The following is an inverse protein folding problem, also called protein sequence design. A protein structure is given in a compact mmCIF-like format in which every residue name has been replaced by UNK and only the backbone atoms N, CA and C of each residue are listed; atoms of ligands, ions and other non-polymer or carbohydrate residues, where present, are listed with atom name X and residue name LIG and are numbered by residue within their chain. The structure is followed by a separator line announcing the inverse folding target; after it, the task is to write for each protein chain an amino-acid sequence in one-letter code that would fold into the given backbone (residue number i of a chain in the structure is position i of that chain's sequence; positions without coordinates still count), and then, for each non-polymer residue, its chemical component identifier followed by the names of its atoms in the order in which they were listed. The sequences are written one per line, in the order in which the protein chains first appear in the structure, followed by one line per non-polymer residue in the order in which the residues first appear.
data_IF_141251939663
#
_entry.id   IF_141251939663
#
_cell.length_a   1.000
_cell.length_b   1.000
_cell.length_c   1.000
_cell.angle_alpha   90.00
_cell.angle_beta   90.00
_cell.angle_gamma   90.00
#
_symmetry.space_group_name_H-M   'P 1'
#
loop_
_entity.id
_entity.type
_entity.pdbx_description
1 polymer ?
#
# COMPACT_ATOMS: atom_id res chain seq x y z
N UNK A 1 6.88 37.55 7.95
CA UNK A 1 7.67 36.30 7.73
C UNK A 1 9.25 36.92 6.80
N UNK A 2 8.91 37.01 5.54
CA UNK A 2 9.52 37.29 4.41
C UNK A 2 10.93 38.34 4.45
N UNK A 3 10.15 39.30 5.22
CA UNK A 3 10.43 40.77 5.53
C UNK A 3 11.94 40.44 7.02
N UNK A 4 11.40 39.26 7.65
CA UNK A 4 12.87 39.03 8.79
C UNK A 4 13.84 38.51 8.03
N UNK A 5 13.60 37.44 6.78
CA UNK A 5 14.05 36.97 6.53
C UNK A 5 15.68 37.54 5.65
N UNK A 6 15.14 38.81 4.64
CA UNK A 6 15.84 40.23 3.86
C UNK A 6 16.45 40.41 5.03
N UNK A 7 16.34 40.77 6.20
CA UNK A 7 17.60 41.58 6.77
C UNK A 7 19.10 40.49 7.55
N UNK A 8 18.91 39.48 7.13
CA UNK A 8 19.79 38.58 7.71
C UNK A 8 20.42 37.49 6.32
N UNK A 9 20.27 37.17 5.59
CA UNK A 9 20.81 36.79 4.23
C UNK A 9 21.92 36.94 4.32
N UNK A 10 23.32 36.33 5.07
CA UNK A 10 24.68 36.32 4.53
C UNK A 10 24.64 35.56 3.58
N UNK A 11 24.45 35.96 2.02
CA UNK A 11 24.72 35.06 0.46
C UNK A 11 26.21 34.34 1.16
N UNK A 12 26.44 32.89 0.44
CA UNK A 12 27.25 32.49 0.80
C UNK A 12 27.51 31.87 -1.39
N UNK A 13 28.79 32.80 -1.78
CA UNK A 13 29.21 32.07 -3.08
C UNK A 13 29.88 31.28 -3.07
N UNK A 14 29.93 29.95 -2.96
CA UNK A 14 31.15 29.15 -3.39
C UNK A 14 31.99 28.84 -5.03
N UNK A 15 32.82 29.06 -4.83
CA UNK A 15 33.41 29.82 -6.24
C UNK A 15 34.94 28.89 -6.35
N UNK A 16 35.69 28.62 -7.29
CA UNK A 16 36.87 27.83 -7.56
C UNK A 16 37.75 28.60 -6.52
N UNK A 17 38.34 29.81 -6.30
CA UNK A 17 38.59 30.73 -5.86
C UNK A 17 38.26 30.68 -4.04
N UNK A 18 37.08 30.47 -3.51
CA UNK A 18 36.99 30.68 -2.22
C UNK A 18 36.41 29.18 -1.71
N UNK A 19 36.30 28.43 -2.37
CA UNK A 19 36.42 26.97 -1.91
C UNK A 19 37.63 26.39 -1.60
N UNK A 20 38.81 26.84 -2.11
CA UNK A 20 40.09 26.14 -2.62
C UNK A 20 41.39 26.88 -2.45
N UNK A 21 42.61 26.27 -1.73
CA UNK A 21 43.82 27.10 -1.77
C UNK A 21 44.02 27.53 -3.42
N UNK A 22 44.64 28.05 -3.85
CA UNK A 22 45.84 28.76 -5.20
C UNK A 22 46.47 27.19 -5.75
N UNK A 23 46.56 26.98 -4.63
CA UNK A 23 47.56 25.30 -4.83
C UNK A 23 46.43 24.20 -5.32
N UNK A 24 45.14 24.39 -4.88
CA UNK A 24 44.02 23.57 -4.91
C UNK A 24 43.04 23.54 -6.58
N UNK A 25 43.86 24.68 -7.51
CA UNK A 25 43.10 24.55 -8.43
C UNK A 25 42.95 23.57 -9.63
N UNK A 26 41.14 23.68 -10.54
CA UNK A 26 41.87 22.17 -10.74
C UNK A 26 42.28 22.15 -12.28
N UNK A 27 43.68 21.65 -12.13
CA UNK A 27 44.02 21.17 -13.30
C UNK A 27 43.69 19.58 -13.92
N UNK A 28 43.44 19.59 -15.11
CA UNK A 28 42.92 18.16 -16.12
C UNK A 28 43.22 17.06 -14.76
N UNK A 29 44.92 16.90 -13.70
CA UNK A 29 44.42 15.61 -13.28
C UNK A 29 43.62 15.50 -12.19
N UNK A 30 43.17 16.77 -11.33
CA UNK A 30 42.22 16.56 -10.05
C UNK A 30 40.95 16.46 -10.57
N UNK A 31 40.51 16.58 -12.23
CA UNK A 31 38.88 16.08 -12.59
C UNK A 31 38.84 14.74 -12.89
N UNK A 32 40.08 14.26 -13.17
CA UNK A 32 40.25 12.48 -13.91
C UNK A 32 40.11 12.08 -12.73
N UNK A 33 40.81 12.75 -11.26
CA UNK A 33 40.78 11.32 -10.01
C UNK A 33 40.07 10.91 -8.61
N UNK A 34 39.04 10.52 -8.86
CA UNK A 34 37.95 10.33 -7.28
C UNK A 34 38.45 10.87 -6.19
N UNK A 35 39.73 10.13 -5.77
CA UNK A 35 40.36 10.52 -4.27
C UNK A 35 40.48 11.64 -4.08
N UNK A 36 40.90 12.94 -5.07
CA UNK A 36 41.80 13.79 -5.06
C UNK A 36 40.14 14.64 -5.25
N UNK A 37 38.68 14.50 -6.35
CA UNK A 37 37.01 15.18 -5.96
C UNK A 37 37.12 14.74 -4.29
N UNK A 38 37.08 13.49 -3.88
CA UNK A 38 36.41 13.14 -2.09
C UNK A 38 37.32 14.03 -1.36
N UNK A 39 38.05 14.22 -1.45
CA UNK A 39 39.12 15.20 -0.38
C UNK A 39 38.39 16.60 -0.55
N UNK A 40 38.68 17.09 -2.00
CA UNK A 40 38.27 18.55 -2.23
C UNK A 40 36.72 18.34 -1.90
N UNK A 41 35.78 17.16 -1.91
CA UNK A 41 34.18 17.54 -1.69
C UNK A 41 34.61 17.31 -0.09
N UNK A 42 35.06 17.09 0.98
CA UNK A 42 34.96 17.56 2.12
C UNK A 42 35.72 18.39 2.74
N UNK A 43 36.43 19.34 2.13
CA UNK A 43 36.77 20.83 2.54
C UNK A 43 36.00 21.53 2.44
N UNK A 44 35.56 21.32 0.95
CA UNK A 44 34.02 21.97 0.85
C UNK A 44 33.06 22.20 1.28
N UNK A 45 33.20 20.81 1.59
CA UNK A 45 31.29 20.63 2.94
C UNK A 45 32.04 20.84 4.25
N UNK A 46 32.76 20.62 4.87
CA UNK A 46 33.50 21.20 6.13
C UNK A 46 33.34 22.70 6.41
N UNK A 47 34.19 23.24 5.33
CA UNK A 47 34.57 24.52 5.65
C UNK A 47 33.87 25.75 4.76
N UNK A 48 32.65 25.15 4.15
CA UNK A 48 31.82 26.12 3.70
C UNK A 48 30.39 25.93 3.73
N UNK A 49 29.69 24.24 3.58
CA UNK A 49 28.79 24.18 3.58
C UNK A 49 28.21 23.52 4.55
N UNK A 50 28.65 22.96 5.73
CA UNK A 50 28.47 22.58 6.87
C UNK A 50 28.12 23.67 7.96
N UNK A 51 29.09 24.68 8.33
CA UNK A 51 28.76 25.66 9.00
C UNK A 51 27.67 26.30 8.82
N UNK A 52 27.07 26.70 7.16
CA UNK A 52 26.17 27.63 6.81
C UNK A 52 24.79 26.48 7.15
N UNK A 53 24.65 25.31 7.10
CA UNK A 53 23.62 24.25 7.03
C UNK A 53 23.35 24.35 8.75
N UNK A 54 24.49 24.49 9.62
CA UNK A 54 24.16 24.30 11.12
C UNK A 54 23.91 25.49 11.60
N UNK A 55 24.05 27.12 11.09
CA UNK A 55 23.11 28.19 11.47
C UNK A 55 21.86 28.44 10.58
N UNK A 56 21.34 27.53 9.93
CA UNK A 56 20.09 27.09 9.21
C UNK A 56 19.51 26.21 10.35
N UNK A 57 19.89 25.47 10.44
CA UNK A 57 19.30 24.50 11.78
C UNK A 57 19.08 24.92 12.97
N UNK A 58 19.99 25.97 13.75
CA UNK A 58 19.53 26.69 14.80
C UNK A 58 18.82 27.89 14.93
N UNK A 59 18.49 28.16 13.46
CA UNK A 59 17.57 29.42 12.93
C UNK A 59 16.46 28.68 12.56
N UNK A 60 16.33 27.53 11.80
CA UNK A 60 15.08 27.33 11.12
C UNK A 60 14.30 26.15 12.26
N UNK A 61 15.22 25.15 12.66
CA UNK A 61 14.72 23.65 13.62
C UNK A 61 14.32 23.93 15.03
N UNK A 62 15.26 24.27 15.35
CA UNK A 62 15.64 25.17 16.87
C UNK A 62 14.37 25.90 17.35
N UNK A 63 14.09 27.42 16.60
CA UNK A 63 13.12 28.33 16.94
C UNK A 63 12.39 27.82 16.77
N UNK A 64 11.73 27.12 16.03
CA UNK A 64 10.21 26.59 15.26
C UNK A 64 10.01 25.03 15.42
N UNK A 65 10.67 23.95 15.86
CA UNK A 65 9.80 22.71 16.20
C UNK A 65 10.84 22.41 17.32
N UNK A 66 11.45 22.99 17.98
CA UNK A 66 12.30 22.54 19.38
C UNK A 66 12.85 21.27 18.66
N UNK A 67 13.35 20.79 18.23
CA UNK A 67 14.14 19.94 17.75
C UNK A 67 15.37 20.06 18.49
N UNK A 68 16.19 18.83 18.54
CA UNK A 68 17.62 18.82 18.98
C UNK A 68 18.24 19.24 17.67
N UNK A 69 19.40 19.80 18.13
CA UNK A 69 20.21 19.93 17.16
C UNK A 69 20.82 18.79 16.50
N UNK A 70 20.73 18.71 15.07
CA UNK A 70 21.42 17.54 14.68
C UNK A 70 23.16 17.74 13.72
N UNK A 71 23.41 18.94 13.50
CA UNK A 71 24.07 19.71 12.53
C UNK A 71 25.20 20.45 13.41
N UNK A 72 24.42 21.50 14.18
CA UNK A 72 25.10 22.26 14.95
C UNK A 72 26.04 22.66 16.45
N UNK A 73 27.63 22.82 15.75
CA UNK A 73 28.30 22.29 16.86
C UNK A 73 28.97 20.87 16.40
N UNK A 74 28.75 20.15 15.07
CA UNK A 74 29.45 18.58 14.89
C UNK A 74 30.37 18.88 13.94
N UNK A 75 31.65 18.09 13.80
CA UNK A 75 32.36 18.10 12.46
C UNK A 75 31.98 17.67 11.55
N UNK A 76 32.16 17.92 10.68
CA UNK A 76 31.85 16.34 9.61
C UNK A 76 32.31 14.97 9.32
N UNK A 77 33.07 14.87 10.18
CA UNK A 77 33.13 13.90 10.52
C UNK A 77 32.27 12.72 11.49
N UNK A 78 31.58 13.74 12.20
CA UNK A 78 30.57 13.17 13.26
C UNK A 78 29.23 13.31 12.62
N UNK A 79 29.16 14.28 11.51
CA UNK A 79 28.08 13.92 10.45
C UNK A 79 27.84 13.00 9.64
N UNK A 80 29.01 12.53 8.70
CA UNK A 80 29.18 11.80 8.30
C UNK A 80 29.06 10.19 8.92
N UNK A 81 29.51 10.52 10.05
CA UNK A 81 29.11 8.79 10.90
C UNK A 81 27.41 8.34 11.56
N UNK A 82 26.27 9.64 10.91
CA UNK A 82 25.28 9.48 11.95
C UNK A 82 24.32 9.72 10.70
N UNK A 83 23.68 8.61 10.26
CA UNK A 83 22.83 8.53 8.85
C UNK A 83 21.48 9.90 8.87
N UNK A 84 20.87 9.95 10.53
CA UNK A 84 20.46 11.02 10.77
C UNK A 84 21.12 12.66 10.23
N UNK A 85 22.08 12.59 11.20
CA UNK A 85 22.43 13.95 10.72
C UNK A 85 22.86 14.14 8.99
N UNK A 86 23.25 12.83 8.04
CA UNK A 86 23.62 13.12 6.60
C UNK A 86 22.14 13.63 6.34
N UNK A 87 21.02 12.74 6.72
CA UNK A 87 19.74 13.21 5.91
C UNK A 87 19.04 15.00 6.24
N UNK A 88 19.24 15.24 7.66
CA UNK A 88 19.39 16.21 7.85
C UNK A 88 20.29 17.69 6.84
N UNK A 89 20.95 17.24 6.48
CA UNK A 89 22.37 18.01 6.22
C UNK A 89 21.67 18.07 4.79
N UNK A 90 21.25 16.92 4.12
CA UNK A 90 20.42 17.16 2.78
C UNK A 90 19.55 17.71 2.76
N UNK A 91 18.00 17.99 3.77
CA UNK A 91 17.39 18.31 3.73
C UNK A 91 17.68 20.03 3.78
N UNK A 92 18.57 20.37 4.79
CA UNK A 92 18.68 21.69 5.01
C UNK A 92 19.60 22.46 3.82
N UNK A 93 20.74 21.33 2.92
CA UNK A 93 21.02 22.04 2.03
C UNK A 93 20.00 22.30 0.68
N UNK A 94 19.02 21.71 0.45
CA UNK A 94 17.99 21.67 -1.04
C UNK A 94 17.15 22.64 -0.03
N UNK A 95 17.12 23.13 0.98
CA UNK A 95 16.18 24.42 1.81
C UNK A 95 17.27 25.65 1.20
N UNK A 96 18.62 25.53 1.51
CA UNK A 96 19.56 26.52 1.29
C UNK A 96 19.58 27.32 0.20
N UNK A 97 19.77 25.67 -0.96
CA UNK A 97 19.44 26.01 -2.46
C UNK A 97 18.70 27.00 -2.85
N UNK A 98 17.09 26.29 -2.68
CA UNK A 98 16.27 26.98 -3.40
C UNK A 98 15.97 27.79 -2.45
N UNK A 99 16.31 28.38 -1.47
CA UNK A 99 16.10 29.92 -0.74
C UNK A 99 17.47 31.25 -1.30
N UNK A 100 18.21 30.68 -2.65
CA UNK A 100 19.32 31.25 -2.79
C UNK A 100 20.53 31.21 -1.75
N UNK A 101 20.44 30.72 -0.60
CA UNK A 101 21.52 30.88 0.56
C UNK A 101 22.89 30.60 -0.20
N UNK A 102 22.74 29.33 -0.71
CA UNK A 102 23.90 28.80 -1.24
C UNK A 102 23.58 29.09 -2.87
N UNK A 103 25.00 29.31 -2.97
CA UNK A 103 25.07 29.65 -4.57
C UNK A 103 26.41 28.89 -5.15
N UNK A 104 26.72 27.77 -5.97
CA UNK A 104 27.65 27.41 -6.36
C UNK A 104 28.17 28.23 -7.82
N UNK A 105 29.20 28.63 -7.80
CA UNK A 105 29.25 29.66 -8.81
C UNK A 105 30.01 29.03 -9.89
N UNK A 106 29.36 29.14 -11.26
CA UNK A 106 30.03 28.41 -12.32
C UNK A 106 31.82 29.10 -11.99
N UNK A 107 33.06 27.68 -12.65
CA UNK A 107 33.99 28.18 -13.16
C UNK A 107 33.98 29.00 -14.18
N UNK A 108 33.52 30.22 -13.93
CA UNK A 108 34.02 31.09 -15.08
C UNK A 108 34.83 31.31 -15.76
N UNK A 109 35.40 30.48 -17.36
CA UNK A 109 36.42 30.21 -18.22
C UNK A 109 36.92 31.85 -18.40
N UNK A 110 37.95 32.01 -18.30
CA UNK A 110 38.57 33.30 -18.72
C UNK A 110 38.22 33.37 -20.34
N UNK A 111 38.09 32.52 -20.97
CA UNK A 111 37.56 32.90 -22.26
C UNK A 111 35.74 32.63 -22.26
N UNK A 112 35.28 34.02 -22.88
CA UNK A 112 33.66 34.21 -22.97
C UNK A 112 33.05 33.48 -23.84
N UNK A 113 33.60 32.04 -24.12
CA UNK A 113 32.84 31.33 -24.74
C UNK A 113 31.82 30.43 -23.68
N UNK A 114 30.68 30.85 -24.08
CA UNK A 114 29.36 30.35 -23.67
C UNK A 114 29.60 28.40 -23.93
N UNK A 115 29.91 27.46 -23.11
CA UNK A 115 29.65 26.36 -23.30
C UNK A 115 27.72 25.95 -23.46
N UNK A 116 27.31 25.55 -24.10
CA UNK A 116 25.91 25.41 -24.33
C UNK A 116 25.44 23.87 -23.97
N UNK A 117 26.59 23.53 -23.94
CA UNK A 117 26.19 21.49 -23.41
C UNK A 117 26.95 21.10 -21.65
N UNK A 118 26.68 21.99 -20.85
CA UNK A 118 26.88 22.05 -19.53
C UNK A 118 25.66 21.49 -18.71
N UNK A 119 24.94 20.62 -18.34
CA UNK A 119 24.14 20.50 -17.03
C UNK A 119 23.75 21.71 -16.13
N UNK A 120 22.88 22.42 -16.06
CA UNK A 120 22.33 23.56 -15.71
C UNK A 120 22.18 23.85 -14.15
N UNK A 121 23.74 22.87 -13.27
CA UNK A 121 23.95 23.48 -12.13
C UNK A 121 25.36 23.27 -11.93
N UNK A 122 26.25 24.15 -12.01
CA UNK A 122 27.67 24.29 -11.91
C UNK A 122 28.08 23.05 -10.76
N UNK A 123 29.05 22.83 -10.85
CA UNK A 123 30.04 21.68 -10.39
C UNK A 123 30.18 22.77 -8.48
N UNK A 124 30.00 21.07 -7.57
CA UNK A 124 30.37 21.95 -6.06
C UNK A 124 31.38 22.62 -6.14
N UNK A 125 31.47 23.69 -6.08
CA UNK A 125 32.93 24.30 -5.95
C UNK A 125 33.98 24.02 -7.45
N UNK A 126 35.12 23.37 -6.63
CA UNK A 126 36.16 22.90 -7.40
C UNK A 126 36.27 21.64 -7.38
N UNK A 127 35.59 20.52 -6.68
CA UNK A 127 35.98 19.73 -6.87
C UNK A 127 35.23 18.92 -7.89
N UNK A 128 34.72 19.19 -8.86
CA UNK A 128 34.48 18.89 -9.61
C UNK A 128 32.96 17.62 -9.74
N UNK A 129 32.27 17.62 -8.94
CA UNK A 129 31.34 16.86 -9.26
C UNK A 129 30.33 18.27 -8.89
N UNK A 130 29.11 17.43 -9.69
CA UNK A 130 27.68 17.74 -9.74
C UNK A 130 27.00 18.03 -8.36
N UNK A 131 26.24 18.98 -8.40
CA UNK A 131 25.38 18.49 -7.45
C UNK A 131 24.37 17.65 -6.86
N UNK A 132 23.85 16.98 -7.79
CA UNK A 132 23.48 15.12 -7.71
C UNK A 132 24.46 14.40 -7.95
N UNK A 133 25.62 14.50 -8.17
CA UNK A 133 26.73 13.53 -7.85
C UNK A 133 27.16 13.92 -6.47
N UNK A 134 26.99 14.72 -5.28
CA UNK A 134 27.41 14.71 -4.04
C UNK A 134 26.05 14.58 -3.21
N UNK A 135 24.91 14.93 -4.10
CA UNK A 135 23.66 14.40 -3.02
C UNK A 135 23.85 12.97 -2.67
N UNK A 136 23.92 12.10 -4.01
CA UNK A 136 24.04 10.71 -4.53
C UNK A 136 25.14 9.53 -3.50
N UNK A 137 26.10 11.15 -3.75
CA UNK A 137 27.39 10.13 -2.65
C UNK A 137 26.79 10.44 -0.97
N UNK A 138 25.71 11.05 -0.79
CA UNK A 138 25.77 11.25 1.00
C UNK A 138 24.29 10.59 1.07
N UNK A 139 23.50 10.49 0.49
CA UNK A 139 22.52 9.60 0.04
C UNK A 139 23.11 8.44 0.40
N UNK A 140 24.17 7.39 -0.66
CA UNK A 140 24.78 6.20 -0.32
C UNK A 140 25.16 5.98 0.82
N UNK A 141 26.26 6.61 1.42
CA UNK A 141 26.76 7.00 2.50
C UNK A 141 25.43 6.74 3.66
N UNK A 142 24.67 7.50 3.78
CA UNK A 142 23.54 7.27 4.51
C UNK A 142 22.59 5.74 4.97
N UNK A 143 22.70 5.20 3.02
CA UNK A 143 21.85 4.06 3.39
C UNK A 143 22.92 3.24 3.91
N UNK A 144 24.43 3.40 3.39
CA UNK A 144 24.85 2.27 4.49
C UNK A 144 24.93 2.06 5.66
N UNK A 145 25.19 3.44 6.13
CA UNK A 145 25.10 3.87 7.76
C UNK A 145 23.83 2.91 8.26
N UNK A 146 22.70 2.78 7.64
CA UNK A 146 21.04 2.55 8.17
C UNK A 146 21.51 1.06 8.22
N UNK A 147 22.00 0.17 6.74
CA UNK A 147 22.34 -0.60 6.59
C UNK A 147 23.34 -1.46 7.61
N UNK A 148 24.71 -0.75 7.95
CA UNK A 148 24.91 -1.43 9.21
C UNK A 148 24.22 -0.93 10.55
N UNK A 149 23.43 -0.16 10.74
CA UNK A 149 23.06 -0.15 11.91
C UNK A 149 21.90 -1.40 12.27
N UNK A 150 21.35 -1.52 10.87
CA UNK A 150 20.00 -2.93 11.29
C UNK A 150 20.91 -4.13 11.61
N UNK A 151 22.16 -4.26 11.25
CA UNK A 151 22.82 -5.47 11.60
C UNK A 151 22.94 -6.73 10.58
N UNK A 152 23.43 -7.72 11.44
CA UNK A 152 23.62 -8.73 10.37
C UNK A 152 22.76 -9.51 9.63
N UNK A 153 21.21 -9.30 9.84
CA UNK A 153 19.94 -10.06 8.71
C UNK A 153 20.30 -8.62 7.73
N UNK A 154 20.20 -7.63 7.62
CA UNK A 154 20.24 -6.71 6.73
C UNK A 154 21.81 -6.75 5.44
N UNK A 155 22.57 -7.69 6.36
CA UNK A 155 23.89 -8.02 5.71
C UNK A 155 23.52 -9.36 4.73
N UNK A 156 22.51 -10.65 5.31
CA UNK A 156 22.61 -11.28 4.33
C UNK A 156 21.85 -10.80 2.66
N UNK A 157 21.13 -9.56 2.64
CA UNK A 157 20.18 -9.18 1.50
C UNK A 157 20.73 -8.11 1.46
N UNK A 158 22.23 -7.31 1.48
CA UNK A 158 22.88 -6.14 1.23
C UNK A 158 23.12 -5.82 -0.47
N UNK A 159 22.55 -6.72 -1.42
CA UNK A 159 22.95 -6.52 -2.37
C UNK A 159 21.39 -6.56 -3.43
N UNK A 160 20.45 -6.69 -2.65
CA UNK A 160 19.12 -6.53 -3.15
C UNK A 160 18.36 -5.16 -2.63
N UNK A 161 19.35 -4.30 -1.48
CA UNK A 161 19.00 -2.96 -0.80
C UNK A 161 19.97 -2.04 -1.50
N UNK A 162 20.97 -2.45 -2.29
CA UNK A 162 22.47 -2.05 -2.90
C UNK A 162 21.80 -1.79 -4.08
N UNK A 163 20.78 -2.02 -4.89
CA UNK A 163 19.81 -1.71 -6.00
C UNK A 163 18.97 -1.05 -6.23
N UNK A 164 18.25 -0.24 -5.00
CA UNK A 164 17.66 0.25 -4.34
C UNK A 164 18.63 2.41 -5.32
N UNK A 165 17.64 2.71 -5.87
CA UNK A 165 17.86 3.77 -6.52
C UNK A 165 17.37 4.87 -5.64
N UNK A 166 17.81 5.41 -4.72
CA UNK A 166 17.94 6.68 -3.86
C UNK A 166 18.34 7.72 -4.43
N UNK A 167 17.10 8.68 -5.03
CA UNK A 167 17.56 9.89 -5.71
C UNK A 167 17.10 10.82 -4.44
N UNK A 168 16.58 10.79 -4.11
CA UNK A 168 15.82 11.68 -2.97
C UNK A 168 15.60 11.49 -1.09
N UNK A 169 16.09 12.23 -0.35
CA UNK A 169 16.53 12.05 0.56
C UNK A 169 15.44 11.70 1.82
N UNK A 170 13.64 12.14 1.05
CA UNK A 170 12.75 11.81 1.60
C UNK A 170 12.67 10.36 1.39
N UNK A 171 13.27 9.52 0.89
CA UNK A 171 13.16 7.69 0.91
C UNK A 171 13.89 7.20 1.86
N UNK A 172 15.08 7.83 1.96
CA UNK A 172 15.81 7.18 3.32
C UNK A 172 14.95 6.85 4.76
N UNK A 173 13.76 7.63 5.29
CA UNK A 173 12.69 7.03 5.76
C UNK A 173 12.26 5.71 5.73
N UNK A 174 11.60 5.67 4.02
CA UNK A 174 11.36 4.83 3.99
C UNK A 174 12.47 3.08 3.86
N UNK A 175 13.80 3.60 3.57
CA UNK A 175 14.74 2.94 3.36
C UNK A 175 15.26 2.24 4.72
N UNK A 176 14.89 3.00 5.49
CA UNK A 176 14.91 2.44 6.92
C UNK A 176 13.79 1.47 7.63
N UNK A 177 12.66 1.47 6.94
CA UNK A 177 11.66 0.74 7.26
C UNK A 177 11.84 -0.47 6.51
N UNK A 178 12.26 -0.63 4.86
CA UNK A 178 12.42 -1.86 4.24
C UNK A 178 13.56 -2.41 5.01
N UNK A 179 14.75 -2.33 5.30
CA UNK A 179 16.25 -2.54 5.89
C UNK A 179 15.95 -3.26 7.16
N UNK A 180 14.75 -3.05 7.82
CA UNK A 180 13.96 -3.50 9.19
C UNK A 180 13.46 -4.81 8.74
N UNK A 181 13.16 -5.10 7.88
CA UNK A 181 12.22 -6.03 7.09
C UNK A 181 12.92 -7.17 7.65
N UNK A 182 11.94 -8.67 8.26
CA UNK A 182 13.02 -10.02 8.35
C UNK A 182 13.14 -10.45 7.50
N UNK A 183 14.56 -11.33 7.19
CA UNK A 183 15.24 -11.71 6.52
C UNK A 183 14.29 -12.76 5.29
N UNK A 184 13.04 -13.30 6.17
CA UNK A 184 12.23 -14.23 5.31
C UNK A 184 11.55 -13.37 4.75
N UNK A 185 10.65 -12.14 5.22
CA UNK A 185 9.87 -11.21 4.41
C UNK A 185 10.77 -10.62 3.45
N UNK A 186 11.73 -10.48 3.68
CA UNK A 186 12.75 -10.25 2.12
C UNK A 186 12.80 -11.12 1.47
N UNK A 187 13.33 -11.76 1.70
CA UNK A 187 12.91 -13.32 0.79
C UNK A 187 11.98 -13.60 0.04
N UNK A 188 10.81 -13.48 0.61
CA UNK A 188 9.32 -13.61 -0.37
C UNK A 188 8.84 -12.66 -0.99
N UNK A 189 8.97 -11.52 -0.44
CA UNK A 189 8.46 -9.67 -0.98
C UNK A 189 9.71 -10.35 -2.52
N UNK A 190 11.08 -10.45 -2.32
CA UNK A 190 11.69 -10.41 -3.52
C UNK A 190 11.49 -11.44 -4.47
N UNK A 191 10.87 -12.76 -3.93
CA UNK A 191 10.77 -13.74 -5.19
C UNK A 191 9.09 -13.31 -5.37
N UNK A 192 8.50 -13.12 -4.93
CA UNK A 192 6.94 -12.47 -5.42
C UNK A 192 6.96 -11.43 -5.97
N UNK A 193 7.70 -10.45 -5.70
CA UNK A 193 7.99 -9.12 -6.81
C UNK A 193 8.94 -9.20 -7.85
N UNK A 194 9.09 -10.84 -8.03
CA UNK A 194 10.03 -10.89 -9.28
C UNK A 194 11.03 -10.47 -9.53
N UNK A 195 12.22 -10.27 -8.58
CA UNK A 195 13.28 -9.11 -8.13
C UNK A 195 13.27 -7.83 -8.17
N UNK A 196 12.36 -7.50 -8.39
CA UNK A 196 11.90 -5.79 -8.10
C UNK A 196 11.43 -5.21 -6.72
N UNK A 197 12.08 -5.34 -5.69
CA UNK A 197 12.11 -4.66 -4.91
C UNK A 197 11.91 -2.93 -4.12
N UNK A 198 12.70 -2.66 -5.53
CA UNK A 198 12.37 -1.10 -5.51
C UNK A 198 10.93 -0.43 -6.10
N UNK A 199 10.18 -1.51 -6.11
CA UNK A 199 8.53 -1.00 -6.38
C UNK A 199 7.75 -0.20 -4.39
N UNK A 200 8.67 -1.21 -3.93
CA UNK A 200 7.94 -0.79 -2.18
C UNK A 200 8.80 0.63 -1.89
N UNK A 201 9.21 1.28 -2.68
CA UNK A 201 9.80 2.63 -2.53
C UNK A 201 8.73 3.32 -2.45
N UNK A 202 7.69 3.25 -3.63
CA UNK A 202 6.75 3.96 -3.97
C UNK A 202 5.42 3.73 -3.54
N UNK A 203 5.20 2.66 -2.33
CA UNK A 203 4.59 2.78 -1.36
C UNK A 203 4.00 3.65 -0.47
N UNK A 204 3.33 3.58 0.46
CA UNK A 204 3.07 4.68 1.39
C UNK A 204 3.55 4.08 2.95
N UNK A 205 4.19 5.15 4.04
CA UNK A 205 5.13 4.68 4.72
C UNK A 205 4.24 3.53 5.92
N UNK A 206 2.76 3.67 5.88
CA UNK A 206 1.97 3.31 6.97
C UNK A 206 1.70 1.83 6.30
N UNK A 207 1.82 1.70 4.83
CA UNK A 207 1.78 0.05 3.89
C UNK A 207 3.30 -0.90 4.58
N UNK A 208 4.35 -0.18 4.60
CA UNK A 208 5.33 -0.19 5.13
C UNK A 208 5.72 -1.17 6.44
N UNK A 209 4.87 -0.44 7.30
CA UNK A 209 4.63 -0.57 8.72
C UNK A 209 3.99 -1.83 8.71
N UNK A 210 3.13 -2.26 8.04
CA UNK A 210 2.12 -3.22 8.31
C UNK A 210 2.62 -4.52 7.96
N UNK A 211 3.23 -4.22 6.46
CA UNK A 211 4.63 -5.06 6.08
C UNK A 211 5.42 -5.78 7.64
N UNK A 212 5.84 -4.84 7.78
CA UNK A 212 6.89 -5.11 9.48
C UNK A 212 6.33 -5.63 10.49
N UNK A 213 4.85 -5.76 10.64
CA UNK A 213 4.15 -6.42 11.59
C UNK A 213 3.50 -8.09 11.30
N UNK A 214 3.26 -7.92 9.97
CA UNK A 214 2.78 -9.19 9.12
C UNK A 214 4.05 -10.58 9.44
N UNK A 215 3.31 -11.81 9.72
CA UNK A 215 4.23 -13.22 9.98
C UNK A 215 4.56 -13.15 7.98
N UNK A 216 6.15 -13.37 8.19
CA UNK A 216 6.59 -13.88 6.15
C UNK A 216 5.89 -15.18 5.95
N UNK A 217 5.69 -15.62 7.12
CA UNK A 217 5.92 -17.15 6.53
C UNK A 217 3.85 -17.63 6.51
N UNK A 218 3.27 -16.66 7.59
CA UNK A 218 1.18 -17.04 7.37
C UNK A 218 1.18 -16.18 6.53
N UNK A 219 1.57 -15.47 6.30
CA UNK A 219 1.15 -14.26 5.29
C UNK A 219 1.57 -13.97 4.45
N UNK A 220 3.13 -13.50 4.38
CA UNK A 220 3.77 -13.10 2.92
C UNK A 220 3.35 -14.38 1.66
N UNK A 221 4.18 -15.23 2.12
CA UNK A 221 4.36 -16.76 1.58
C UNK A 221 2.92 -17.42 1.32
N UNK A 222 2.19 -16.79 2.08
CA UNK A 222 0.73 -17.37 1.89
C UNK A 222 0.12 -16.56 0.29
N UNK A 223 0.90 -15.18 1.01
CA UNK A 223 -0.12 -14.23 -0.22
C UNK A 223 0.57 -14.74 -1.89
N UNK A 224 1.88 -15.04 -1.83
CA UNK A 224 2.64 -15.13 -2.35
C UNK A 224 2.22 -16.72 -3.46
N UNK A 225 2.15 -17.62 -2.47
CA UNK A 225 1.25 -18.62 -3.46
C UNK A 225 0.22 -18.43 -3.80
N UNK A 226 -0.98 -17.93 -3.49
CA UNK A 226 -2.64 -17.95 -3.37
C UNK A 226 -2.35 -16.81 -4.56
N UNK A 227 -1.55 -15.26 -4.71
CA UNK A 227 -1.99 -14.65 -5.73
C UNK A 227 -1.16 -15.23 -7.08
N UNK A 228 -0.13 -15.96 -7.00
CA UNK A 228 0.65 -16.34 -7.97
C UNK A 228 1.69 -15.10 -8.82
N UNK A 229 0.90 -15.25 -9.97
CA UNK A 229 1.32 -13.93 -10.93
C UNK A 229 0.93 -12.73 -10.70
N UNK A 230 -0.47 -12.61 -9.79
CA UNK A 230 -1.02 -11.24 -9.81
C UNK A 230 -0.12 -11.05 -8.01
N UNK A 231 0.84 -11.58 -7.50
CA UNK A 231 1.46 -10.89 -6.08
C UNK A 231 2.28 -9.60 -6.34
N UNK A 232 2.87 -9.24 -7.33
CA UNK A 232 3.62 -8.22 -7.71
C UNK A 232 2.53 -6.56 -7.49
N UNK A 233 0.99 -6.79 -7.74
CA UNK A 233 -0.07 -5.61 -7.66
C UNK A 233 -0.31 -5.65 -6.09
N UNK A 234 0.31 -6.26 -5.14
CA UNK A 234 0.39 -6.28 -3.83
C UNK A 234 0.71 -4.68 -3.44
N UNK A 235 1.11 -4.07 -4.04
CA UNK A 235 2.37 -2.49 -4.06
C UNK A 235 1.13 -1.64 -4.55
N UNK A 236 0.00 -2.13 -4.83
CA UNK A 236 -0.77 -1.12 -5.20
C UNK A 236 -1.92 -0.81 -4.84
N UNK A 237 -1.28 -1.99 -3.28
CA UNK A 237 -2.61 -1.81 -1.96
C UNK A 237 -3.16 -0.81 -1.63
N UNK A 238 -4.29 -0.10 -0.71
CA UNK A 238 -3.86 0.90 0.09
C UNK A 238 -3.25 0.40 1.13
N UNK A 239 -3.17 1.23 2.39
CA UNK A 239 -2.76 1.03 3.84
C UNK A 239 -3.88 0.01 4.69
N UNK A 240 -4.75 0.67 4.16
CA UNK A 240 -5.98 0.04 4.47
C UNK A 240 -6.67 -1.46 4.56
N UNK A 241 -6.28 -1.58 2.58
CA UNK A 241 -6.92 -3.07 2.66
C UNK A 241 -5.55 -4.41 2.98
N UNK A 242 -4.67 -3.67 2.57
CA UNK A 242 -3.13 -4.29 3.51
C UNK A 242 -3.87 -4.86 4.74
N UNK A 243 -3.94 -3.74 5.77
CA UNK A 243 -4.81 -4.27 7.18
C UNK A 243 -5.74 -4.61 6.84
N UNK A 244 -6.80 -4.62 6.57
CA UNK A 244 -7.73 -5.70 6.40
C UNK A 244 -7.20 -7.45 5.64
N UNK A 245 -6.31 -7.65 5.15
CA UNK A 245 -6.01 -8.82 4.83
C UNK A 245 -4.98 -9.34 5.70
N UNK A 246 -4.59 -8.46 6.47
CA UNK A 246 -3.68 -9.11 7.69
C UNK A 246 -4.21 -9.20 8.83
N UNK A 247 -5.59 -8.54 8.67
CA UNK A 247 -6.39 -8.60 10.21
C UNK A 247 -7.41 -9.83 9.90
N UNK A 248 -7.92 -9.99 8.37
CA UNK A 248 -9.04 -10.48 8.67
C UNK A 248 -8.41 -12.12 8.21
N UNK A 249 -7.36 -12.12 7.30
CA UNK A 249 -7.05 -13.04 6.95
C UNK A 249 -5.60 -13.71 7.64
N UNK A 250 -6.18 -13.96 9.11
CA UNK A 250 -5.73 -14.43 10.12
C UNK A 250 -4.61 -15.79 10.03
N UNK A 251 -5.25 -16.74 8.74
CA UNK A 251 -4.50 -17.58 8.87
C UNK A 251 -4.02 -18.15 7.26
N UNK A 252 -3.01 -18.36 7.06
CA UNK A 252 -2.51 -19.07 5.68
C UNK A 252 -3.28 -19.71 4.45
N UNK A 253 -4.35 -20.57 5.43
CA UNK A 253 -5.07 -21.41 4.53
C UNK A 253 -6.31 -20.26 3.88
N UNK A 254 -6.83 -19.39 4.82
CA UNK A 254 -7.59 -18.50 4.06
C UNK A 254 -6.92 -17.55 2.87
N UNK A 255 -6.05 -16.87 3.32
CA UNK A 255 -5.08 -16.55 2.00
C UNK A 255 -5.22 -17.09 1.11
N UNK A 256 -4.69 -18.59 0.85
CA UNK A 256 -4.60 -19.43 0.02
C UNK A 256 -5.83 -19.84 -0.93
N UNK A 257 -6.92 -20.49 -0.03
CA UNK A 257 -8.26 -20.36 -0.17
C UNK A 257 -8.69 -19.22 -1.41
N UNK A 258 -8.91 -17.72 -0.47
CA UNK A 258 -9.41 -16.70 -1.59
C UNK A 258 -8.73 -17.02 -2.81
N UNK A 259 -6.92 -16.84 -3.00
CA UNK A 259 -6.20 -16.87 -3.97
C UNK A 259 -6.34 -15.58 -5.04
N UNK A 260 -6.30 -15.64 -6.15
CA UNK A 260 -6.18 -14.47 -7.02
C UNK A 260 -7.68 -13.41 -6.66
N UNK A 261 -8.76 -14.67 -6.55
CA UNK A 261 -10.16 -13.65 -6.03
C UNK A 261 -10.22 -12.63 -5.49
N UNK A 262 -9.09 -12.36 -4.37
CA UNK A 262 -8.53 -11.32 -3.90
C UNK A 262 -8.07 -9.80 -4.53
N UNK A 263 -7.76 -9.71 -5.60
CA UNK A 263 -7.89 -8.90 -6.04
C UNK A 263 -8.95 -8.21 -7.02
N UNK A 264 -10.38 -8.89 -6.81
CA UNK A 264 -11.16 -8.17 -7.05
C UNK A 264 -12.16 -7.76 -5.97
N UNK A 265 -11.56 -7.81 -4.89
CA UNK A 265 -11.88 -7.12 -3.85
C UNK A 265 -11.68 -5.87 -3.83
N UNK A 266 -12.84 -4.82 -3.73
CA UNK A 266 -12.37 -3.12 -3.67
C UNK A 266 -12.30 -2.75 -2.06
N UNK A 267 -13.53 -3.17 -1.41
CA UNK A 267 -14.24 -2.51 0.19
C UNK A 267 -13.18 -3.96 0.76
N UNK A 268 -11.96 -3.27 2.01
CA UNK A 268 -11.23 -3.57 2.68
C UNK A 268 -12.85 -4.57 3.73
N UNK A 269 -13.62 -4.47 4.14
CA UNK A 269 -14.89 -4.76 4.96
C UNK A 269 -15.17 -6.19 4.47
N UNK A 270 -15.05 -6.75 3.03
CA UNK A 270 -15.27 -7.59 2.35
C UNK A 270 -14.11 -9.14 2.64
N UNK A 271 -12.94 -7.92 3.33
CA UNK A 271 -11.96 -9.13 3.57
C UNK A 271 -12.13 -9.62 4.98
N UNK A 272 -12.36 -8.48 5.90
CA UNK A 272 -12.64 -8.19 7.25
C UNK A 272 -14.00 -9.90 7.44
N UNK A 273 -15.26 -9.33 6.44
CA UNK A 273 -15.78 -10.36 6.66
C UNK A 273 -15.70 -11.61 6.65
N UNK A 274 -14.61 -11.64 5.26
CA UNK A 274 -14.23 -13.28 4.57
C UNK A 274 -13.23 -13.64 6.04
N UNK A 275 -12.81 -12.92 7.03
CA UNK A 275 -12.19 -13.80 8.36
C UNK A 275 -12.87 -13.68 9.21
N UNK A 276 -13.74 -13.94 9.33
CA UNK A 276 -14.69 -14.17 10.55
C UNK A 276 -15.14 -15.78 10.08
N UNK A 277 -14.69 -16.30 8.72
CA UNK A 277 -15.59 -17.91 8.88
C UNK A 277 -14.40 -18.75 9.28
N UNK A 278 -14.95 -19.99 9.43
CA UNK A 278 -14.36 -20.97 10.46
C UNK A 278 -13.22 -21.36 9.21
N UNK A 279 -12.29 -22.05 10.38
CA UNK A 279 -11.33 -23.12 9.92
C UNK A 279 -11.29 -23.82 10.43
N UNK A 280 -11.57 -25.39 9.74
CA UNK A 280 -11.20 -26.76 10.66
C UNK A 280 -10.44 -27.08 10.26
N UNK A 281 -9.41 -27.72 10.97
CA UNK A 281 -8.29 -28.79 11.06
C UNK A 281 -8.52 -29.79 10.73
N UNK A 282 -8.15 -30.75 9.74
CA UNK A 282 -8.52 -31.75 8.75
C UNK A 282 -7.88 -33.20 9.55
N UNK A 283 -8.23 -34.02 9.73
CA UNK A 283 -6.96 -35.27 9.62
C UNK A 283 -5.50 -35.28 8.96
N UNK A 284 -4.68 -35.42 9.83
CA UNK A 284 -3.16 -35.22 9.22
C UNK A 284 -3.06 -36.56 8.09
N UNK A 285 -3.14 -35.75 6.76
CA UNK A 285 -2.42 -37.01 5.73
C UNK A 285 -0.89 -37.07 5.95
N UNK A 286 -0.80 -38.38 5.44
CA UNK A 286 0.67 -38.77 5.97
C UNK A 286 1.17 -38.16 4.34
N UNK A 287 2.03 -37.30 4.54
CA UNK A 287 2.75 -36.16 3.61
C UNK A 287 3.75 -37.83 3.12
N UNK A 288 4.45 -37.16 2.01
CA UNK A 288 5.46 -37.57 1.25
C UNK A 288 6.69 -37.22 2.38
N UNK A 289 7.23 -38.51 3.03
CA UNK A 289 8.37 -38.59 3.79
C UNK A 289 8.14 -38.57 5.29
N UNK A 290 6.87 -39.13 5.79
CA UNK A 290 6.18 -39.72 7.04
C UNK A 290 6.06 -39.14 7.86
N UNK A 291 6.36 -37.51 7.64
CA UNK A 291 5.75 -36.04 8.34
C UNK A 291 3.81 -35.95 8.15
N UNK A 292 3.60 -36.04 9.02
CA UNK A 292 2.23 -35.32 9.40
C UNK A 292 2.25 -34.40 9.06
N UNK A 293 1.04 -33.18 8.46
CA UNK A 293 1.04 -32.09 7.95
C UNK A 293 -0.46 -32.21 8.25
N UNK A 294 -0.84 -30.90 9.21
CA UNK A 294 -1.82 -30.55 9.53
C UNK A 294 -2.69 -29.99 8.26
N UNK A 295 -3.88 -30.64 7.96
CA UNK A 295 -3.92 -30.05 6.90
C UNK A 295 -5.68 -29.15 7.43
N UNK A 296 -5.66 -28.00 6.08
CA UNK A 296 -6.99 -27.12 7.21
C UNK A 296 -8.13 -26.97 5.88
N UNK A 297 -9.37 -26.87 6.51
CA UNK A 297 -10.79 -26.79 5.29
C UNK A 297 -11.23 -25.86 5.28
N UNK A 298 -10.66 -24.90 5.18
CA UNK A 298 -11.85 -23.37 5.28
C UNK A 298 -12.76 -23.01 4.33
N UNK A 299 -14.02 -22.33 4.91
CA UNK A 299 -15.13 -21.94 4.69
C UNK A 299 -15.41 -21.48 3.36
N UNK A 300 -14.01 -20.75 3.23
CA UNK A 300 -13.88 -19.90 1.91
C UNK A 300 -13.95 -20.73 0.85
N UNK A 301 -12.87 -22.00 0.97
CA UNK A 301 -13.02 -23.11 0.08
C UNK A 301 -14.17 -23.96 -0.31
N UNK A 302 -15.06 -24.35 0.42
CA UNK A 302 -16.25 -24.79 0.30
C UNK A 302 -17.42 -23.87 -0.83
N UNK A 303 -17.09 -22.77 -0.02
CA UNK A 303 -18.40 -21.98 -0.53
C UNK A 303 -17.93 -21.37 -2.02
N UNK A 304 -16.61 -21.38 -1.97
CA UNK A 304 -15.86 -21.16 -4.07
C UNK A 304 -16.04 -22.40 -4.06
N UNK A 305 -15.78 -23.46 -3.86
CA UNK A 305 -16.37 -24.69 -4.70
C UNK A 305 -17.44 -24.91 -4.95
N UNK A 306 -18.67 -24.36 -4.19
CA UNK A 306 -20.67 -24.76 -4.39
C UNK A 306 -20.40 -23.85 -5.41
N UNK A 307 -20.25 -22.25 -5.04
CA UNK A 307 -20.47 -21.07 -6.69
C UNK A 307 -19.62 -21.15 -7.70
N UNK A 308 -18.48 -22.03 -8.01
CA UNK A 308 -17.50 -21.80 -8.86
C UNK A 308 -17.34 -20.69 -9.57
N UNK A 309 -17.00 -20.48 -10.71
CA UNK A 309 -17.20 -18.97 -11.53
C UNK A 309 -17.86 -17.80 -10.83
N UNK A 310 -19.12 -18.14 -10.04
CA UNK A 310 -20.49 -16.61 -9.19
C UNK A 310 -19.46 -16.51 -7.99
N UNK A 311 -18.50 -16.94 -6.86
CA UNK A 311 -17.61 -16.78 -6.01
C UNK A 311 -17.30 -15.21 -5.98
N UNK A 312 -17.25 -14.72 -7.15
CA UNK A 312 -16.39 -13.55 -7.12
C UNK A 312 -17.55 -12.48 -6.96
N UNK A 313 -18.42 -12.70 -7.60
CA UNK A 313 -20.11 -11.93 -7.71
C UNK A 313 -20.63 -11.73 -5.98
N UNK A 314 -20.51 -12.81 -5.67
CA UNK A 314 -20.35 -12.93 -3.95
C UNK A 314 -20.04 -11.80 -3.23
N UNK A 315 -18.46 -11.27 -3.27
CA UNK A 315 -17.61 -10.63 -2.84
C UNK A 315 -17.98 -9.27 -2.94
N UNK A 316 -18.84 -8.97 -4.71
CA UNK A 316 -19.56 -7.71 -4.74
C UNK A 316 -20.59 -7.58 -4.13
N UNK A 317 -21.39 -8.30 -3.25
CA UNK A 317 -22.58 -8.41 -2.75
C UNK A 317 -22.61 -7.32 -1.43
N UNK A 318 -21.17 -7.17 -0.90
CA UNK A 318 -21.02 -6.09 0.24
C UNK A 318 -20.64 -6.94 1.38
N UNK A 319 -20.09 -6.70 2.63
CA UNK A 319 -19.58 -7.47 3.77
C UNK A 319 -20.40 -8.15 4.73
N UNK A 320 -21.75 -7.68 4.68
CA UNK A 320 -22.76 -8.23 5.43
C UNK A 320 -23.44 -9.56 5.12
N UNK A 321 -23.59 -9.38 3.71
CA UNK A 321 -24.05 -10.92 2.47
C UNK A 321 -22.84 -11.54 2.56
N UNK A 322 -21.31 -11.29 2.44
CA UNK A 322 -20.36 -12.24 2.88
C UNK A 322 -19.93 -12.78 3.59
N UNK A 323 -20.63 -11.88 5.20
CA UNK A 323 -20.39 -12.21 6.55
C UNK A 323 -22.07 -13.61 6.61
N UNK A 324 -22.82 -13.02 5.89
CA UNK A 324 -24.09 -13.65 6.03
C UNK A 324 -23.70 -15.43 5.42
N UNK A 325 -23.29 -15.58 3.94
CA UNK A 325 -22.73 -16.34 3.35
C UNK A 325 -21.85 -17.67 4.04
N UNK A 326 -20.80 -17.16 5.21
CA UNK A 326 -20.45 -17.83 6.01
C UNK A 326 -20.79 -19.24 7.07
N UNK A 327 -22.12 -18.77 7.21
CA UNK A 327 -23.31 -19.57 7.42
C UNK A 327 -23.99 -19.67 6.96
N UNK A 328 -24.40 -20.00 5.64
CA UNK A 328 -25.04 -20.60 4.97
C UNK A 328 -24.53 -21.79 4.98
N UNK A 329 -25.55 -23.00 4.54
CA UNK A 329 -25.38 -24.72 3.95
C UNK A 329 -24.95 -25.01 2.77
N UNK A 330 -24.40 -26.02 2.60
CA UNK A 330 -23.86 -26.12 1.45
C UNK A 330 -25.25 -26.26 0.22
N UNK A 331 -26.37 -26.83 0.96
CA UNK A 331 -27.85 -26.91 0.14
C UNK A 331 -28.14 -25.33 -0.10
N UNK A 332 -28.13 -24.37 1.06
CA UNK A 332 -28.56 -23.03 0.66
C UNK A 332 -27.77 -21.97 -0.21
N UNK A 333 -26.26 -22.91 0.03
CA UNK A 333 -25.40 -22.14 -1.38
C UNK A 333 -26.06 -22.14 -2.74
N UNK A 334 -26.58 -23.66 -2.95
CA UNK A 334 -26.80 -24.58 -4.29
C UNK A 334 -28.29 -23.74 -4.91
N UNK A 335 -29.05 -23.55 -3.32
CA UNK A 335 -30.25 -22.40 -4.20
C UNK A 335 -30.34 -20.80 -4.46
N UNK A 336 -29.39 -20.04 -3.71
CA UNK A 336 -29.36 -19.00 -3.44
C UNK A 336 -28.65 -19.08 -5.05
N UNK A 337 -27.32 -19.53 -5.52
CA UNK A 337 -26.24 -19.47 -7.12
C UNK A 337 -26.89 -18.88 -7.73
N UNK A 338 -28.39 -19.33 -8.32
CA UNK A 338 -28.95 -19.16 -9.59
C UNK A 338 -29.48 -17.60 -8.97
N UNK A 339 -29.32 -16.76 -8.38
CA UNK A 339 -29.94 -15.46 -7.72
C UNK A 339 -28.93 -14.89 -7.55
N UNK A 340 -27.87 -15.04 -7.13
CA UNK A 340 -26.20 -14.63 -6.76
C UNK A 340 -26.56 -13.15 -7.67
N UNK A 341 -26.38 -13.92 -9.53
CA UNK A 341 -26.06 -12.75 -10.76
C UNK A 341 -26.63 -11.50 -10.08
N UNK A 342 -27.66 -11.56 -10.00
CA UNK A 342 -29.23 -10.49 -9.62
C UNK A 342 -29.05 -9.62 -8.12
N UNK A 343 -28.45 -10.05 -7.32
CA UNK A 343 -28.27 -9.77 -5.82
C UNK A 343 -27.32 -8.39 -5.95
N UNK A 344 -27.95 -7.20 -6.41
CA UNK A 344 -26.87 -6.22 -6.06
C UNK A 344 -27.18 -5.88 -4.69
N UNK A 345 -26.22 -4.54 -4.33
CA UNK A 345 -26.17 -4.28 -2.92
C UNK A 345 -27.65 -3.40 -2.75
N UNK A 346 -28.52 -3.02 -4.17
CA UNK A 346 -29.83 -2.41 -3.34
C UNK A 346 -30.77 -3.06 -2.72
N UNK A 347 -30.78 -4.83 -3.58
CA UNK A 347 -31.49 -5.63 -3.94
C UNK A 347 -31.44 -6.61 -2.30
N UNK A 348 -30.38 -6.55 -2.13
CA UNK A 348 -29.88 -7.18 -0.71
C UNK A 348 -30.39 -6.57 0.61
N UNK A 349 -30.18 -4.72 0.64
CA UNK A 349 -30.60 -4.11 1.42
C UNK A 349 -32.03 -3.58 1.41
N UNK A 350 -32.81 -4.30 0.84
CA UNK A 350 -34.49 -4.47 0.34
C UNK A 350 -34.41 -5.45 1.31
N UNK A 351 -34.12 -6.56 1.17
CA UNK A 351 -34.09 -8.05 1.55
C UNK A 351 -33.57 -8.39 2.87
N UNK A 352 -32.51 -7.48 3.48
CA UNK A 352 -31.77 -7.60 4.70
C UNK A 352 -32.63 -8.27 5.87
N UNK A 353 -33.63 -7.92 5.89
CA UNK A 353 -34.88 -7.78 7.13
C UNK A 353 -35.21 -9.26 7.72
N UNK A 354 -35.03 -10.75 6.03
CA UNK A 354 -35.42 -11.71 5.73
C UNK A 354 -34.57 -12.52 6.50
N UNK A 355 -34.88 -13.70 6.66
CA UNK A 355 -33.79 -15.07 7.05
C UNK A 355 -33.71 -15.29 5.94
N UNK A 356 -33.33 -16.53 6.03
CA UNK A 356 -32.28 -17.43 4.51
C UNK A 356 -33.59 -18.15 3.47
N UNK A 357 -33.93 -18.53 4.09
CA UNK A 357 -35.32 -19.18 3.89
C UNK A 357 -36.68 -18.50 2.98
N UNK A 358 -36.96 -17.16 3.81
CA UNK A 358 -37.47 -16.10 3.20
C UNK A 358 -37.00 -15.39 2.17
N UNK A 359 -35.84 -15.18 1.86
CA UNK A 359 -34.85 -14.38 0.84
C UNK A 359 -35.23 -15.33 -0.46
N UNK A 360 -34.82 -16.45 -0.15
CA UNK A 360 -34.59 -17.54 -1.45
C UNK A 360 -36.57 -17.52 -2.15
N UNK A 361 -37.53 -17.54 -0.74
CA UNK A 361 -38.88 -17.83 -1.19
C UNK A 361 -39.45 -16.40 -1.72
N UNK A 362 -38.64 -15.52 -1.66
CA UNK A 362 -39.01 -14.16 -2.07
C UNK A 362 -38.57 -14.39 -3.75
N UNK A 363 -37.88 -14.52 -3.74
CA UNK A 363 -37.41 -14.84 -5.13
C UNK A 363 -37.56 -15.18 -6.08
N UNK A 364 -37.54 -17.07 -5.68
CA UNK A 364 -38.26 -18.13 -6.27
C UNK A 364 -39.58 -18.19 -6.40
N UNK A 365 -40.73 -17.23 -5.28
CA UNK A 365 -41.81 -16.32 -6.10
C UNK A 365 -42.03 -15.36 -7.06
N UNK A 366 -41.24 -14.15 -6.80
CA UNK A 366 -40.97 -13.68 -7.35
C UNK A 366 -40.77 -13.91 -9.26
N UNK A 367 -39.97 -14.62 -9.12
CA UNK A 367 -39.90 -15.38 -10.54
C UNK A 367 -40.92 -16.49 -11.14
N UNK A 368 -41.37 -17.45 -10.13
CA UNK A 368 -42.26 -17.53 -10.73
C UNK A 368 -43.34 -17.12 -11.22
N UNK A 369 -43.96 -15.96 -10.57
CA UNK A 369 -45.02 -15.10 -10.62
C UNK A 369 -45.06 -13.44 -11.46
N UNK A 370 -43.62 -13.10 -11.28
CA UNK A 370 -43.25 -11.86 -12.38
C UNK A 370 -42.49 -12.43 -13.74
N UNK A 371 -42.15 -13.52 -13.87
CA UNK A 371 -41.18 -14.38 -14.64
C UNK A 371 -39.29 -13.47 -15.06
N UNK A 372 -38.53 -13.95 -14.93
CA UNK A 372 -37.30 -13.90 -16.16
C UNK A 372 -37.09 -12.26 -16.15
N UNK A 373 -37.80 -11.30 -16.91
CA UNK A 373 -37.38 -10.27 -16.61
C UNK A 373 -37.36 -9.38 -16.06
N UNK A 374 -38.34 -9.97 -14.73
CA UNK A 374 -38.19 -9.18 -13.77
C UNK A 374 -37.04 -9.53 -13.07
N UNK A 375 -36.67 -10.64 -12.59
CA UNK A 375 -35.73 -10.84 -11.58
C UNK A 375 -33.88 -10.21 -11.93
N UNK A 376 -34.26 -10.43 -14.01
CA UNK A 376 -32.59 -10.14 -14.33
C UNK A 376 -32.88 -8.45 -14.56
N UNK A 377 -33.46 -7.62 -14.36
CA UNK A 377 -33.41 -6.64 -14.98
C UNK A 377 -34.39 -5.63 -14.15
N UNK A 378 -35.68 -5.67 -14.11
CA UNK A 378 -36.70 -4.72 -13.39
C UNK A 378 -36.37 -4.66 -11.88
N UNK A 379 -36.48 -5.82 -11.39
CA UNK A 379 -35.71 -6.00 -9.53
C UNK A 379 -34.65 -4.93 -9.23
N UNK A 380 -33.84 -4.39 -9.82
CA UNK A 380 -33.07 -3.54 -10.03
C UNK A 380 -33.31 -2.11 -10.20
N UNK A 381 -34.17 -1.89 -10.78
CA UNK A 381 -35.05 -0.31 -11.16
C UNK A 381 -35.75 0.20 -9.75
N UNK A 382 -35.82 1.59 -9.48
CA UNK A 382 -36.67 1.78 -8.41
C UNK A 382 -38.21 1.29 -8.43
N UNK A 383 -38.17 1.13 -9.18
CA UNK A 383 -39.78 0.52 -8.90
C UNK A 383 -39.70 -0.85 -8.83
N UNK A 384 -38.76 -1.96 -9.21
CA UNK A 384 -38.65 -3.22 -8.79
C UNK A 384 -38.09 -3.14 -7.40
N UNK A 385 -36.98 -2.41 -7.03
CA UNK A 385 -36.90 -2.11 -5.17
C UNK A 385 -38.13 -1.93 -4.47
N UNK A 386 -38.86 -1.02 -5.14
CA UNK A 386 -40.26 -0.57 -4.24
C UNK A 386 -40.92 -1.89 -4.24
N UNK A 387 -41.19 -2.94 -4.78
CA UNK A 387 -41.84 -4.13 -4.83
C UNK A 387 -41.49 -4.90 -3.59
N UNK A 388 -40.17 -4.95 -3.79
CA UNK A 388 -39.47 -5.76 -2.56
C UNK A 388 -39.61 -5.24 -1.46
N UNK A 389 -39.49 -3.88 -1.24
CA UNK A 389 -38.79 -3.32 0.02
C UNK A 389 -41.00 -3.14 0.29
N UNK A 390 -42.03 -3.42 0.16
CA UNK A 390 -43.40 -3.07 0.11
C UNK A 390 -43.76 -4.80 1.21
N UNK A 391 -43.25 -5.98 -0.12
CA UNK A 391 -43.51 -6.93 0.39
C UNK A 391 -42.45 -7.50 1.75
N UNK A 392 -41.28 -7.02 2.00
CA UNK A 392 -40.76 -7.37 2.70
C UNK A 392 -41.23 -6.59 4.04
N UNK A 393 -41.82 -5.30 4.03
CA UNK A 393 -42.42 -4.46 5.15
C UNK A 393 -43.72 -5.38 5.54
N UNK A 394 -44.41 -5.84 4.76
CA UNK A 394 -45.87 -6.79 5.31
C UNK A 394 -45.54 -7.81 5.56
N UNK A 395 -44.16 -8.80 5.33
CA UNK A 395 -43.66 -9.70 5.80
C UNK A 395 -43.81 -9.68 6.87
N UNK A 396 -42.81 -8.66 7.41
CA UNK A 396 -42.36 -8.18 8.72
C UNK A 396 -43.55 -8.14 9.82
N UNK A 397 -44.67 -6.85 9.58
CA UNK A 397 -45.88 -7.12 10.17
C UNK A 397 -46.53 -8.42 10.07
N UNK A 398 -46.45 -9.29 9.36
CA UNK A 398 -47.08 -10.70 9.67
C UNK A 398 -46.66 -11.36 10.74
N UNK A 399 -44.98 -10.96 10.47
CA UNK A 399 -44.35 -12.14 11.53
C UNK A 399 -44.80 -11.47 12.92
N UNK A 400 -45.05 -10.13 13.13
CA UNK A 400 -45.40 -9.25 14.42
C UNK A 400 -46.57 -9.92 14.99
N UNK A 401 -47.00 -10.14 13.43
CA UNK A 401 -49.17 -10.52 14.26
C UNK A 401 -48.76 -12.26 14.59
N UNK A 402 -47.95 -12.89 13.95
CA UNK A 402 -47.93 -14.33 13.93
C UNK A 402 -48.34 -15.37 12.67
N UNK A 403 -48.49 -14.28 11.74
CA UNK A 403 -49.43 -15.34 10.28
C UNK A 403 -48.15 -14.78 9.36
N UNK A 404 -47.22 -15.12 9.35
CA UNK A 404 -45.97 -15.15 8.52
C UNK A 404 -45.82 -16.50 7.82
N UNK A 405 -46.35 -16.53 6.57
CA UNK A 405 -46.39 -17.63 5.87
C UNK A 405 -44.99 -18.70 6.18
N UNK A 406 -44.99 -19.94 5.94
CA UNK A 406 -43.76 -20.86 6.20
C UNK A 406 -42.98 -21.40 4.78
N UNK A 407 -43.95 -21.51 3.47
CA UNK A 407 -43.37 -21.51 2.24
C UNK A 407 -43.89 -20.14 1.68
N UNK A 408 -43.62 -18.86 1.84
CA UNK A 408 -43.31 -17.57 0.97
C UNK A 408 -43.09 -17.50 -0.51
N UNK A 409 -42.63 -18.64 -0.81
CA UNK A 409 -42.55 -18.64 -2.67
C UNK A 409 -43.87 -19.20 -2.95
N UNK A 410 -44.19 -20.04 -2.37
CA UNK A 410 -45.94 -20.90 -2.59
C UNK A 410 -46.86 -19.36 -2.54
N UNK A 411 -46.72 -18.78 -1.53
CA UNK A 411 -47.80 -17.97 -1.23
C UNK A 411 -47.74 -16.99 -2.24
N UNK A 412 -46.69 -16.45 -2.76
CA UNK A 412 -46.30 -15.34 -4.09
C UNK A 412 -46.20 -15.45 -5.13
N UNK A 413 -46.48 -16.98 -5.27
CA UNK A 413 -47.31 -17.59 -6.45
C UNK A 413 -48.44 -17.50 -6.58
N UNK A 414 -49.11 -18.29 -5.88
CA UNK A 414 -50.18 -19.08 -5.67
C UNK A 414 -51.49 -18.27 -5.30
N UNK A 415 -50.83 -16.90 -4.55
CA UNK A 415 -51.92 -15.71 -3.95
C UNK A 415 -51.79 -14.92 -4.37
N UNK A 416 -52.67 -13.77 -3.88
CA UNK A 416 -52.77 -12.25 -4.67
C UNK A 416 -52.40 -11.58 -3.67
N UNK A 417 -52.28 -11.88 -2.32
CA UNK A 417 -51.83 -11.26 -1.25
C UNK A 417 -51.03 -10.32 -1.36
N UNK A 418 -49.87 -10.63 -2.15
CA UNK A 418 -48.29 -9.73 -2.62
C UNK A 418 -49.10 -8.95 -3.87
N UNK A 419 -50.11 -9.26 -4.57
CA UNK A 419 -50.32 -9.09 -6.20
C UNK A 419 -50.20 -7.19 -6.24
N UNK A 420 -50.91 -6.50 -4.60
CA UNK A 420 -51.22 -5.06 -4.27
C UNK A 420 -49.83 -4.34 -4.92
N UNK A 421 -48.73 -5.35 -4.11
CA UNK A 421 -47.54 -4.51 -4.16
C UNK A 421 -46.75 -4.69 -5.55
N UNK A 422 -46.62 -5.46 -6.80
CA UNK A 422 -46.19 -5.88 -7.71
C UNK A 422 -46.93 -5.23 -9.13
N UNK A 423 -48.40 -4.20 -8.74
CA UNK A 423 -48.70 -3.03 -9.91
C UNK A 423 -48.77 -3.52 -10.88
N UNK A 424 -47.86 -3.47 -11.63
CA UNK A 424 -47.48 -3.40 -13.66
C UNK A 424 -46.63 -4.29 -13.90
N UNK A 425 -46.35 -4.74 -12.86
CA UNK A 425 -45.23 -6.22 -13.28
C UNK A 425 -46.14 -7.01 -13.72
N UNK A 426 -46.81 -7.20 -12.93
CA UNK A 426 -48.27 -8.28 -12.96
C UNK A 426 -48.61 -7.96 -14.67
N UNK A 427 -49.17 -7.37 -15.23
CA UNK A 427 -49.64 -7.30 -16.14
C UNK A 427 -48.79 -7.45 -17.83
N UNK A 428 -47.63 -7.96 -17.17
CA UNK A 428 -46.21 -8.46 -18.70
C UNK A 428 -46.48 -9.87 -18.68
N UNK A 429 -47.33 -10.55 -17.68
CA UNK A 429 -47.48 -12.39 -18.09
C UNK A 429 -48.37 -12.70 -19.29
#
# INVERSE_FOLDING_TARGET
MQARMAERRKFIAISERTAAAWWQWPDEVWRKWPLLQRIRLRHTMADHVLPLLGKLEDLYLKQNMGAKPRLSGRTLEQVETDDVAIEAGLYLFDLAVSEGLLIFAESVGKSGIKRNDAPEWGAVGSCGLSIDAVKRHYLHMAAGLIMEKAGHDAAEHRGKFESLDLEDPANLAKFRLLVKLDPVSVRELSKGLKGHLEKLMEAEDEYLEILHKVSPIKFLRALRYGLGDQFPRIVEWSPEFIAAVAEGLDHSAKITAIGETLMLIEDPEVVRALGTWEVKETDPTTGKGGKKRRNYTTRIEQVKKHLGMDFPKLLLCGPEVVEEAGRWKNDEIERIKFYLPHLTLSVLEQIKALDFEQKVGLLEGLWAKLGREFVESDMHDKQGLKVLHDIVVEIGAMKERGTAPEDLGKVIEDSDMFDKFMGRFLKRR
#
